data_IF_381015749523
#
_entry.id   IF_381015749523
#
_cell.length_a   1.000
_cell.length_b   1.000
_cell.length_c   1.000
_cell.angle_alpha   90.00
_cell.angle_beta   90.00
_cell.angle_gamma   90.00
#
_symmetry.space_group_name_H-M   'P 1'
#
loop_
_entity.id
_entity.type
_entity.pdbx_description
1 polymer ?
#
# COMPACT_ATOMS: atom_id res chain seq x y z
N UNK A 1 16.61 36.08 2.40
CA UNK A 1 16.82 35.16 2.12
C UNK A 1 15.96 33.81 2.25
N UNK A 2 15.84 33.04 1.74
CA UNK A 2 14.73 31.45 1.72
C UNK A 2 15.67 31.01 1.77
N UNK A 3 16.33 30.37 2.78
CA UNK A 3 16.76 28.72 3.08
C UNK A 3 16.07 27.95 2.55
N UNK A 4 16.80 27.74 1.03
CA UNK A 4 15.83 26.44 0.96
C UNK A 4 16.30 24.96 1.80
N UNK A 5 14.89 25.09 2.47
CA UNK A 5 14.78 23.92 3.29
C UNK A 5 14.80 22.81 2.35
N UNK A 6 16.16 21.85 2.42
CA UNK A 6 16.32 20.60 1.62
C UNK A 6 15.58 19.43 2.75
N UNK A 7 14.65 18.70 2.45
CA UNK A 7 13.92 17.79 3.42
C UNK A 7 14.54 16.59 2.88
N UNK A 8 15.54 16.44 3.89
CA UNK A 8 16.96 14.84 3.95
C UNK A 8 16.04 13.73 3.60
N UNK A 9 15.98 13.58 2.39
CA UNK A 9 15.14 12.02 2.00
C UNK A 9 15.87 10.87 2.92
N UNK A 10 16.94 10.92 3.33
CA UNK A 10 17.38 9.73 4.22
C UNK A 10 16.93 9.96 5.39
N UNK A 11 16.51 11.35 6.14
CA UNK A 11 15.86 10.74 7.80
C UNK A 11 14.40 10.02 7.29
N UNK A 12 13.76 10.99 6.18
CA UNK A 12 12.52 10.26 5.81
C UNK A 12 12.45 8.45 5.63
N UNK A 13 13.59 8.17 4.99
CA UNK A 13 13.66 6.94 4.60
C UNK A 13 13.71 6.25 6.19
N UNK A 14 14.72 6.59 7.17
CA UNK A 14 15.16 5.89 8.34
C UNK A 14 14.11 5.48 9.36
N UNK A 15 12.97 6.74 9.24
CA UNK A 15 12.25 6.75 9.83
C UNK A 15 10.70 6.02 9.55
N UNK A 16 10.71 6.07 8.32
CA UNK A 16 9.91 5.10 7.43
C UNK A 16 10.22 3.52 7.70
N UNK A 17 11.40 3.40 7.83
CA UNK A 17 12.25 2.03 8.39
C UNK A 17 11.98 1.47 9.73
N UNK A 18 11.54 2.18 10.58
CA UNK A 18 11.47 1.91 11.63
C UNK A 18 10.16 1.79 12.04
N UNK A 19 9.20 1.88 11.07
CA UNK A 19 7.47 1.97 11.24
C UNK A 19 6.75 2.51 12.35
N UNK A 20 7.24 3.49 12.93
CA UNK A 20 7.40 4.46 14.31
C UNK A 20 5.98 5.00 13.99
N UNK A 21 5.29 5.05 15.48
CA UNK A 21 3.72 6.03 15.19
C UNK A 21 4.17 7.27 15.04
N UNK A 22 3.08 8.28 14.18
CA UNK A 22 3.47 9.86 14.18
C UNK A 22 3.69 10.40 15.48
N UNK A 23 3.07 10.05 16.93
CA UNK A 23 3.68 10.82 17.61
C UNK A 23 5.50 10.35 18.28
N UNK A 24 5.77 9.08 17.91
CA UNK A 24 7.44 8.76 17.95
C UNK A 24 8.18 9.44 16.84
N UNK A 25 7.28 9.83 15.51
CA UNK A 25 8.41 10.22 14.65
C UNK A 25 8.99 11.86 14.95
N UNK A 26 7.72 12.40 16.22
CA UNK A 26 7.98 13.85 16.49
C UNK A 26 9.13 13.77 17.25
N UNK A 27 9.03 12.76 18.24
CA UNK A 27 10.12 12.58 19.39
C UNK A 27 11.27 12.48 18.19
N UNK A 28 11.38 11.65 17.47
CA UNK A 28 12.73 11.71 16.98
C UNK A 28 13.34 12.08 15.71
N UNK A 29 12.30 13.51 15.39
CA UNK A 29 12.61 14.22 14.67
C UNK A 29 13.21 15.62 15.48
N UNK A 30 12.50 15.35 16.70
CA UNK A 30 13.18 16.14 18.17
C UNK A 30 14.30 15.95 18.41
N UNK A 31 14.36 14.58 18.65
CA UNK A 31 16.00 14.30 19.03
C UNK A 31 16.83 14.24 17.94
N UNK A 32 16.61 13.91 16.65
CA UNK A 32 17.75 14.81 15.87
C UNK A 32 17.85 15.84 15.45
N UNK A 33 17.25 17.36 16.21
CA UNK A 33 17.77 18.29 16.49
C UNK A 33 17.53 18.82 15.46
N UNK A 34 16.33 18.52 14.60
CA UNK A 34 15.45 19.43 13.39
C UNK A 34 14.32 20.43 13.83
N UNK A 35 14.34 21.59 13.50
CA UNK A 35 14.16 23.05 14.38
C UNK A 35 12.17 22.68 14.06
N UNK A 36 11.68 22.44 15.47
CA UNK A 36 10.30 22.67 15.04
C UNK A 36 9.41 23.51 14.20
N UNK A 37 10.14 24.24 13.86
CA UNK A 37 8.90 24.86 12.21
C UNK A 37 9.48 24.13 11.05
N UNK A 38 10.18 22.98 10.93
CA UNK A 38 10.07 22.01 9.68
C UNK A 38 9.62 20.97 10.26
N UNK A 39 9.64 20.24 11.68
CA UNK A 39 8.88 19.13 11.77
C UNK A 39 7.84 18.52 11.60
N UNK A 40 6.72 19.50 11.00
CA UNK A 40 5.46 19.58 10.48
C UNK A 40 5.92 19.00 9.07
N UNK A 41 6.93 20.05 7.97
CA UNK A 41 6.61 19.62 6.71
C UNK A 41 7.48 18.39 6.71
N UNK A 42 8.64 17.29 7.53
CA UNK A 42 9.00 16.02 7.86
C UNK A 42 7.60 15.30 8.03
N UNK A 43 7.03 15.86 8.71
CA UNK A 43 5.72 14.66 8.83
C UNK A 43 4.48 14.33 7.27
N UNK A 44 4.25 16.02 7.54
CA UNK A 44 3.90 15.58 5.91
C UNK A 44 3.98 14.71 5.09
N UNK A 45 5.21 14.89 4.86
CA UNK A 45 5.99 14.27 3.58
C UNK A 45 6.39 12.91 3.97
N UNK A 46 6.53 12.24 5.41
CA UNK A 46 6.69 11.19 5.72
C UNK A 46 4.97 10.65 5.93
N UNK A 47 4.43 10.96 5.90
CA UNK A 47 2.53 10.56 5.45
C UNK A 47 2.00 10.57 4.04
N UNK A 48 2.64 11.19 3.13
CA UNK A 48 2.45 11.00 1.89
C UNK A 48 2.89 9.88 1.23
N UNK A 49 4.82 9.74 1.55
CA UNK A 49 5.25 8.56 1.60
C UNK A 49 4.44 7.21 1.96
N UNK A 50 3.94 7.29 3.26
CA UNK A 50 3.22 6.24 3.66
C UNK A 50 1.76 5.79 2.74
N UNK A 51 0.90 6.90 2.32
CA UNK A 51 -0.16 6.70 1.21
C UNK A 51 0.21 6.14 0.26
N UNK A 52 1.66 6.36 -0.27
CA UNK A 52 1.88 6.23 -1.58
C UNK A 52 2.29 4.73 -1.82
N UNK A 53 3.08 4.03 -0.46
CA UNK A 53 3.27 2.72 -0.26
C UNK A 53 1.83 2.19 0.09
N UNK A 54 0.76 2.27 0.68
CA UNK A 54 -0.85 2.04 0.82
C UNK A 54 -1.16 2.02 -0.31
N UNK A 55 -1.12 2.58 -1.26
CA UNK A 55 -1.93 2.97 -2.32
C UNK A 55 -1.21 1.46 -3.36
N UNK A 56 0.18 1.59 -3.31
CA UNK A 56 0.95 0.72 -4.09
C UNK A 56 0.51 -0.87 -3.78
N UNK A 57 0.58 -0.92 -2.48
CA UNK A 57 0.06 -1.78 -2.26
C UNK A 57 -1.34 -2.35 -2.34
N UNK A 58 -2.06 -1.45 -2.16
CA UNK A 58 -3.58 -2.05 -2.89
C UNK A 58 -3.59 -1.86 -4.36
N UNK A 59 -2.54 -1.49 -5.02
CA UNK A 59 -2.85 -1.76 -6.71
C UNK A 59 -2.18 -3.33 -6.48
N UNK A 60 -1.09 -3.98 -6.27
CA UNK A 60 -0.62 -5.23 -6.35
C UNK A 60 -2.03 -5.85 -6.14
N UNK A 61 -2.47 -5.90 -4.71
CA UNK A 61 -3.93 -6.92 -4.52
C UNK A 61 -4.93 -6.33 -5.81
N UNK A 62 -5.34 -5.30 -5.93
CA UNK A 62 -6.10 -5.22 -7.11
C UNK A 62 -5.37 -6.21 -8.48
N UNK A 63 -4.13 -5.84 -8.66
CA UNK A 63 -3.08 -6.67 -9.98
C UNK A 63 -3.50 -8.26 -9.52
N UNK A 64 -3.12 -8.62 -8.42
CA UNK A 64 -3.43 -10.33 -7.82
C UNK A 64 -4.60 -10.67 -7.77
N UNK A 65 -5.76 -10.27 -7.87
CA UNK A 65 -7.54 -10.42 -7.62
C UNK A 65 -7.60 -10.14 -9.34
N UNK A 66 -7.51 -9.22 -9.82
CA UNK A 66 -7.33 -9.61 -11.06
C UNK A 66 -6.59 -10.59 -12.14
N UNK A 67 -5.64 -10.61 -11.68
CA UNK A 67 -5.03 -12.06 -12.53
C UNK A 67 -5.94 -13.61 -11.99
N UNK A 68 -5.90 -13.72 -10.62
CA UNK A 68 -7.11 -14.70 -10.57
C UNK A 68 -8.08 -14.91 -10.68
N UNK A 69 -8.54 -13.74 -11.15
CA UNK A 69 -10.15 -14.01 -11.61
C UNK A 69 -9.95 -14.00 -13.32
N UNK A 70 -9.12 -13.84 -13.43
CA UNK A 70 -8.56 -14.15 -15.07
C UNK A 70 -8.39 -15.72 -15.60
N UNK A 71 -7.98 -16.10 -14.28
CA UNK A 71 -7.27 -17.38 -14.35
C UNK A 71 -8.56 -18.35 -14.22
N UNK A 72 -9.20 -17.88 -13.31
CA UNK A 72 -10.74 -19.12 -13.07
C UNK A 72 -11.71 -18.95 -14.58
N UNK A 73 -11.35 -17.93 -15.13
CA UNK A 73 -12.27 -18.04 -16.32
C UNK A 73 -11.44 -18.77 -17.53
N UNK A 74 -10.03 -18.31 -17.33
CA UNK A 74 -9.23 -19.41 -18.48
C UNK A 74 -9.65 -21.11 -17.92
N UNK A 75 -9.32 -21.26 -16.72
CA UNK A 75 -9.53 -23.00 -16.31
C UNK A 75 -11.24 -23.24 -16.68
N UNK A 76 -11.91 -22.52 -16.67
CA UNK A 76 -12.80 -22.36 -17.20
C UNK A 76 -13.09 -22.89 -18.37
N UNK A 77 -12.75 -22.14 -19.40
CA UNK A 77 -12.97 -22.21 -20.92
C UNK A 77 -12.24 -23.27 -21.33
N UNK A 78 -11.11 -23.47 -20.79
CA UNK A 78 -10.33 -25.29 -20.73
C UNK A 78 -10.88 -26.86 -20.85
N UNK A 79 -12.16 -26.13 -19.93
CA UNK A 79 -12.65 -27.83 -19.07
C UNK A 79 -12.04 -28.43 -18.33
N UNK A 80 -10.62 -28.06 -18.16
CA UNK A 80 -9.83 -28.82 -17.03
C UNK A 80 -9.98 -29.91 -15.87
N UNK A 81 -10.91 -29.19 -16.07
CA UNK A 81 -11.83 -29.79 -14.28
C UNK A 81 -13.02 -29.98 -14.08
N UNK A 82 -13.47 -31.26 -15.15
CA UNK A 82 -15.27 -31.31 -15.12
C UNK A 82 -15.91 -31.49 -13.66
N UNK A 83 -15.07 -32.69 -12.51
CA UNK A 83 -15.65 -32.72 -11.45
C UNK A 83 -15.90 -31.66 -10.02
N UNK A 84 -15.18 -30.35 -10.47
CA UNK A 84 -14.80 -29.04 -9.14
C UNK A 84 -14.96 -27.91 -9.77
N UNK A 85 -15.52 -28.17 -10.98
CA UNK A 85 -15.82 -26.96 -11.58
C UNK A 85 -16.38 -26.11 -11.11
N UNK A 86 -17.79 -25.92 -10.53
CA UNK A 86 -18.67 -25.49 -9.69
C UNK A 86 -17.39 -24.87 -8.27
N UNK A 87 -17.08 -25.07 -7.74
CA UNK A 87 -16.19 -25.09 -7.02
C UNK A 87 -15.17 -23.97 -7.08
N UNK A 88 -14.59 -24.37 -7.98
CA UNK A 88 -13.50 -23.40 -8.55
C UNK A 88 -14.39 -21.91 -9.27
N UNK A 89 -15.28 -22.12 -10.13
CA UNK A 89 -15.83 -20.92 -10.20
C UNK A 89 -16.71 -20.18 -9.16
N UNK A 90 -17.16 -20.83 -8.34
CA UNK A 90 -18.07 -20.03 -7.70
C UNK A 90 -17.09 -19.57 -6.11
N UNK A 91 -16.11 -20.44 -5.76
CA UNK A 91 -14.92 -20.25 -4.89
C UNK A 91 -14.18 -19.36 -5.20
N UNK A 92 -13.47 -19.52 -6.41
CA UNK A 92 -11.92 -18.65 -6.73
C UNK A 92 -12.37 -17.53 -7.08
N UNK A 93 -13.73 -17.39 -8.17
CA UNK A 93 -14.22 -15.91 -8.62
C UNK A 93 -14.50 -15.18 -7.26
N UNK A 94 -15.46 -15.66 -6.78
CA UNK A 94 -15.69 -14.61 -5.30
C UNK A 94 -14.67 -13.98 -5.00
N UNK A 95 -13.34 -14.95 -4.60
CA UNK A 95 -12.44 -14.86 -3.48
C UNK A 95 -11.69 -13.70 -4.27
N UNK A 96 -11.79 -13.59 -5.88
CA UNK A 96 -10.47 -13.20 -6.52
C UNK A 96 -11.63 -11.58 -6.32
N UNK A 97 -12.85 -11.39 -6.23
CA UNK A 97 -13.53 -10.15 -6.05
C UNK A 97 -13.42 -9.48 -5.05
N UNK A 98 -13.54 -10.48 -4.14
CA UNK A 98 -12.74 -10.23 -2.47
C UNK A 98 -11.98 -9.33 -2.48
N UNK A 99 -10.68 -9.44 -3.01
CA UNK A 99 -9.16 -9.17 -3.00
C UNK A 99 -9.41 -8.19 -4.02
N UNK A 100 -9.69 -7.79 -5.20
CA UNK A 100 -9.98 -6.95 -6.30
C UNK A 100 -10.97 -5.83 -5.29
N UNK A 101 -11.96 -5.71 -4.63
CA UNK A 101 -12.56 -4.65 -3.90
C UNK A 101 -11.78 -4.52 -2.30
N UNK A 102 -11.01 -5.36 -1.96
CA UNK A 102 -10.53 -4.80 -0.55
C UNK A 102 -8.83 -4.31 -1.43
N UNK A 103 -8.56 -4.69 -2.34
CA UNK A 103 -7.62 -4.29 -2.94
C UNK A 103 -8.07 -2.17 -3.57
N UNK A 104 -9.40 -2.23 -4.44
CA UNK A 104 -9.98 -0.86 -4.00
C UNK A 104 -9.67 -0.08 -3.11
N UNK A 105 -10.37 -0.91 -1.88
CA UNK A 105 -10.12 -0.12 -0.65
C UNK A 105 -9.10 0.19 -0.05
N UNK A 106 -7.99 -0.19 0.04
CA UNK A 106 -6.84 0.58 0.39
C UNK A 106 -5.54 1.33 -0.64
N UNK A 107 -6.58 1.45 -1.83
CA UNK A 107 -6.03 2.28 -2.86
C UNK A 107 -6.78 3.66 -3.06
N UNK A 108 -8.18 3.33 -2.66
CA UNK A 108 -9.32 5.17 -2.31
C UNK A 108 -9.23 5.55 -1.07
N UNK A 109 -8.68 4.50 0.10
CA UNK A 109 -8.64 5.10 1.58
C UNK A 109 -6.79 4.97 1.96
#
# INVERSE_FOLDING_TARGET
MSETFVIDENICRQILSLKLTPAAVEEELHRKGIDPVYIGEYQKEIKRIRYAQRRTTGFVCMAAGAFLGFLSCVLTITHALPHMFDFIFYGLTIAAVCIVVLGLYYVFE
#
